data_IF_029988607890
#
_entry.id   IF_029988607890
#
_cell.length_a   1.000
_cell.length_b   1.000
_cell.length_c   1.000
_cell.angle_alpha   90.00
_cell.angle_beta   90.00
_cell.angle_gamma   90.00
#
_symmetry.space_group_name_H-M   'P 1'
#
loop_
_entity.id
_entity.type
_entity.pdbx_description
1 polymer ?
#
# COMPACT_ATOMS: atom_id res chain seq x y z
N UNK A 1 -4.40 -7.60 -8.36
CA UNK A 1 -4.80 -7.35 -7.23
C UNK A 1 -3.88 -8.15 -6.15
N UNK A 2 -3.68 -7.85 -5.07
CA UNK A 2 -2.78 -8.50 -4.02
C UNK A 2 -3.70 -9.34 -3.61
N UNK A 3 -2.86 -10.39 -3.08
CA UNK A 3 -3.32 -11.89 -2.14
C UNK A 3 -2.29 -12.04 -1.19
N UNK A 4 -2.60 -13.19 -0.90
CA UNK A 4 -1.77 -13.70 0.17
C UNK A 4 -0.24 -14.01 0.03
N UNK A 5 0.74 -14.00 0.11
CA UNK A 5 2.23 -13.96 -0.62
C UNK A 5 2.37 -13.37 -1.86
N UNK A 6 1.58 -12.44 -1.78
CA UNK A 6 2.04 -11.18 -3.02
C UNK A 6 3.20 -10.60 -2.31
N UNK A 7 4.43 -10.17 -3.14
CA UNK A 7 5.45 -9.33 -2.87
C UNK A 7 5.02 -7.98 -3.14
N UNK A 8 5.29 -6.88 -2.43
CA UNK A 8 4.67 -5.38 -2.48
C UNK A 8 6.16 -4.64 -2.50
N UNK A 9 6.10 -3.83 -3.21
CA UNK A 9 7.11 -2.38 -2.99
C UNK A 9 6.80 -1.59 -2.04
N UNK A 10 7.41 -0.78 -0.94
CA UNK A 10 7.05 0.10 -0.13
C UNK A 10 7.52 1.20 -0.85
N UNK A 11 6.41 2.56 -0.80
CA UNK A 11 6.17 3.83 -1.07
C UNK A 11 6.17 4.91 -0.51
N UNK A 12 6.93 4.65 0.62
CA UNK A 12 7.19 5.73 1.87
C UNK A 12 8.51 5.72 2.43
N UNK A 13 8.99 6.51 3.21
CA UNK A 13 10.47 6.56 3.65
C UNK A 13 10.72 5.91 4.94
N UNK A 14 9.30 5.40 5.70
CA UNK A 14 10.09 4.48 6.61
C UNK A 14 11.52 3.78 6.77
N UNK A 15 11.85 3.21 5.59
CA UNK A 15 12.96 2.35 5.53
C UNK A 15 12.91 1.04 5.00
N UNK A 16 11.18 0.67 5.21
CA UNK A 16 10.80 -0.89 4.85
C UNK A 16 10.87 -0.41 3.18
N UNK A 17 11.67 -1.69 2.44
CA UNK A 17 11.98 -1.48 0.84
C UNK A 17 10.35 -2.65 -0.13
N UNK A 18 10.38 -3.77 0.82
CA UNK A 18 9.59 -4.89 0.67
C UNK A 18 8.64 -5.54 1.58
N UNK A 19 7.48 -5.64 1.38
CA UNK A 19 6.69 -6.14 2.02
C UNK A 19 5.99 -7.35 1.06
N UNK A 20 5.72 -8.62 2.49
CA UNK A 20 5.16 -9.71 2.11
C UNK A 20 3.86 -9.60 2.53
N UNK A 21 2.70 -10.04 1.71
CA UNK A 21 1.24 -9.78 2.25
C UNK A 21 0.83 -11.08 2.97
N UNK A 22 0.59 -11.32 3.99
CA UNK A 22 0.43 -12.26 5.06
C UNK A 22 -1.86 -12.34 5.13
N UNK A 23 -2.01 -11.52 5.23
CA UNK A 23 -3.40 -11.31 4.84
C UNK A 23 -4.01 -10.00 4.70
N UNK A 24 -5.38 -10.37 3.80
CA UNK A 24 -6.20 -9.16 3.64
C UNK A 24 -6.92 -8.84 4.49
N UNK A 25 -7.20 -7.64 5.02
CA UNK A 25 -8.28 -7.51 6.32
C UNK A 25 -9.61 -7.04 5.56
N UNK A 26 -10.91 -7.38 6.25
CA UNK A 26 -11.76 -7.29 5.73
C UNK A 26 -12.60 -8.56 5.84
N UNK A 27 -12.39 -9.48 6.77
CA UNK A 27 -13.39 -10.59 6.71
C UNK A 27 -12.56 -11.91 6.58
N UNK A 28 -12.74 -12.89 6.88
CA UNK A 28 -12.15 -13.97 6.83
C UNK A 28 -12.48 -15.18 5.42
N UNK A 29 -13.22 -14.26 4.97
CA UNK A 29 -13.34 -15.07 3.10
C UNK A 29 -12.68 -13.71 2.16
N UNK A 30 -12.12 -12.85 2.75
CA UNK A 30 -11.56 -11.97 1.65
C UNK A 30 -10.21 -12.29 1.12
N UNK A 31 -9.85 -12.37 -0.18
CA UNK A 31 -8.76 -12.87 -0.51
C UNK A 31 -8.11 -12.12 -1.60
N UNK A 32 -8.54 -11.08 -1.99
CA UNK A 32 -8.34 -9.80 -2.82
C UNK A 32 -7.83 -8.31 -2.56
N UNK A 33 -6.71 -8.10 -2.22
CA UNK A 33 -7.24 -6.40 -2.01
C UNK A 33 -6.51 -5.50 -3.27
N UNK A 34 -7.13 -3.94 -3.13
CA UNK A 34 -7.22 -3.46 -4.12
C UNK A 34 -6.71 -2.22 -3.47
N UNK A 35 -6.51 -1.31 -4.58
CA UNK A 35 -6.24 0.07 -3.82
C UNK A 35 -7.17 0.54 -3.33
N UNK A 36 -6.38 1.43 -1.31
CA UNK A 36 -7.14 1.76 -0.70
C UNK A 36 -7.65 0.14 0.39
N UNK A 37 -7.49 -0.69 -0.15
CA UNK A 37 -7.46 -2.09 1.16
C UNK A 37 -6.32 -1.79 1.60
N UNK A 38 -6.46 -2.47 3.25
CA UNK A 38 -5.56 -2.14 4.47
C UNK A 38 -5.13 -3.97 4.07
N UNK A 39 -3.65 -4.13 4.10
CA UNK A 39 -3.19 -5.10 4.69
C UNK A 39 -2.28 -5.76 5.46
N UNK A 40 -2.14 -6.72 6.37
CA UNK A 40 -1.14 -7.20 7.17
C UNK A 40 0.21 -7.95 6.19
N UNK A 41 1.27 -7.46 6.40
CA UNK A 41 2.80 -7.64 5.67
C UNK A 41 3.97 -7.78 7.01
N UNK A 42 4.69 -9.02 6.32
CA UNK A 42 6.13 -8.79 6.56
C UNK A 42 6.73 -7.96 5.86
N UNK A 43 8.00 -7.33 7.00
CA UNK A 43 9.12 -6.65 5.94
C UNK A 43 10.23 -7.40 5.91
N UNK A 44 9.83 -7.55 4.29
CA UNK A 44 10.98 -8.63 3.65
C UNK A 44 12.41 -8.17 3.66
N UNK A 45 12.58 -6.98 3.32
CA UNK A 45 14.12 -6.24 3.22
C UNK A 45 13.93 -4.57 3.75
N UNK A 46 14.28 -4.19 4.30
CA UNK A 46 14.56 -2.40 5.03
C UNK A 46 15.80 -1.99 5.25
N UNK A 47 15.67 -1.13 5.31
CA UNK A 47 17.36 -0.15 5.33
C UNK A 47 17.51 -0.51 6.92
N UNK A 48 18.91 -0.57 6.82
CA UNK A 48 19.24 -0.63 8.18
C UNK A 48 19.20 0.54 9.52
N UNK A 49 18.89 1.99 8.74
CA UNK A 49 18.51 2.65 9.49
C UNK A 49 17.23 3.29 9.31
N UNK A 50 16.31 2.43 9.18
CA UNK A 50 14.75 2.71 8.96
C UNK A 50 14.28 2.35 10.37
N UNK A 51 13.13 3.33 10.56
CA UNK A 51 12.28 2.78 11.58
C UNK A 51 11.77 1.41 11.97
N UNK A 52 11.65 0.85 10.84
CA UNK A 52 10.92 -0.49 10.26
C UNK A 52 12.32 -1.76 10.21
N UNK A 53 12.14 -2.83 10.46
CA UNK A 53 13.26 -3.61 10.42
C UNK A 53 12.71 -4.53 9.90
N UNK A 54 13.57 -5.15 9.01
CA UNK A 54 13.19 -6.85 8.50
C UNK A 54 12.30 -7.93 9.61
N UNK A 55 11.62 -8.74 9.23
CA UNK A 55 10.67 -9.42 9.82
C UNK A 55 9.61 -9.09 10.67
N UNK A 56 9.02 -7.59 10.76
CA UNK A 56 8.76 -6.79 11.66
C UNK A 56 7.37 -6.88 10.68
N UNK A 57 6.04 -7.19 11.26
CA UNK A 57 5.01 -7.34 11.08
C UNK A 57 4.26 -5.97 11.08
N UNK A 58 3.19 -5.60 10.18
CA UNK A 58 3.31 -3.99 9.56
C UNK A 58 1.63 -4.32 8.72
N UNK A 59 1.08 -3.00 9.30
CA UNK A 59 -0.19 -2.82 8.30
C UNK A 59 0.47 -1.44 7.25
N UNK A 60 -0.60 -2.13 6.26
CA UNK A 60 0.02 -1.15 5.15
C UNK A 60 -1.08 -1.22 4.13
N UNK A 61 -1.58 0.05 3.74
CA UNK A 61 -2.39 0.52 2.45
C UNK A 61 -2.06 0.31 1.09
N UNK A 62 -2.95 -0.63 -0.08
CA UNK A 62 -2.53 -0.83 -1.00
C UNK A 62 -2.29 0.77 -2.01
N UNK A 63 -1.60 1.34 -2.51
CA UNK A 63 -1.66 2.50 -3.12
C UNK A 63 -1.43 2.79 -4.59
N UNK A 64 -0.83 1.24 -4.83
CA UNK A 64 -0.43 0.90 -6.96
C UNK A 64 -1.04 -0.62 -7.16
N UNK A 65 -1.23 -0.60 -7.99
CA UNK A 65 -1.53 -1.98 -8.27
C UNK A 65 -0.77 -2.46 -9.92
N UNK A 66 -0.33 -3.31 -9.91
CA UNK A 66 0.20 -3.53 -11.56
C UNK A 66 -1.18 -4.19 -12.24
N UNK A 67 -2.08 -4.39 -11.51
CA UNK A 67 -3.03 -5.65 -12.41
C UNK A 67 -3.94 -4.48 -12.96
N UNK A 68 -4.64 -4.22 -14.18
CA UNK A 68 -5.46 -3.01 -14.29
C UNK A 68 -6.76 -3.17 -13.31
N UNK A 69 -7.28 -1.63 -13.10
CA UNK A 69 -8.67 -2.24 -12.28
C UNK A 69 -9.64 -1.24 -13.28
N UNK A 70 -10.89 -1.19 -12.92
CA UNK A 70 -11.78 -0.29 -13.67
C UNK A 70 -12.12 0.69 -13.21
N UNK A 71 -12.31 2.15 -13.79
CA UNK A 71 -13.65 3.29 -12.99
C UNK A 71 -14.49 3.53 -13.27
N UNK A 72 -15.63 4.32 -12.57
CA UNK A 72 -17.00 4.58 -13.20
C UNK A 72 -17.02 4.81 -14.44
N UNK A 73 -15.82 5.53 -15.00
CA UNK A 73 -16.04 6.12 -16.03
C UNK A 73 -15.68 5.50 -17.01
N UNK A 74 -15.56 4.36 -17.17
CA UNK A 74 -15.25 3.38 -17.90
C UNK A 74 -13.75 2.87 -18.42
N UNK A 75 -12.63 4.02 -17.83
CA UNK A 75 -11.33 3.90 -17.67
C UNK A 75 -10.58 2.60 -16.95
N UNK A 76 -9.28 2.12 -17.46
CA UNK A 76 -8.48 1.21 -17.05
C UNK A 76 -7.48 2.17 -16.21
N UNK A 77 -7.17 2.26 -14.93
CA UNK A 77 -5.89 2.56 -14.63
C UNK A 77 -4.76 1.24 -14.06
N UNK A 78 -3.79 1.45 -14.74
CA UNK A 78 -2.64 0.77 -13.99
C UNK A 78 -1.26 0.95 -14.25
N UNK A 79 -0.91 0.43 -12.55
CA UNK A 79 0.49 0.95 -12.63
C UNK A 79 1.90 0.31 -13.08
N UNK A 80 3.64 0.49 -12.72
CA UNK A 80 4.20 -0.61 -13.18
C UNK A 80 4.55 -1.75 -12.03
N UNK A 81 3.96 -1.45 -10.62
CA UNK A 81 4.67 -2.17 -9.63
C UNK A 81 3.37 -2.42 -8.79
N UNK A 82 3.38 -2.95 -8.13
CA UNK A 82 2.35 -2.96 -6.50
C UNK A 82 3.07 -2.50 -5.37
N UNK A 83 2.86 -1.51 -4.90
CA UNK A 83 3.10 -0.81 -4.28
C UNK A 83 1.72 -0.41 -2.95
N UNK A 84 2.45 -0.06 -1.80
CA UNK A 84 1.72 -0.22 -0.22
C UNK A 84 2.65 0.45 0.70
N UNK A 85 1.98 1.34 1.24
CA UNK A 85 2.70 2.75 2.29
C UNK A 85 1.79 1.95 3.72
N UNK A 86 3.52 1.89 4.81
CA UNK A 86 3.03 1.32 5.85
C UNK A 86 1.71 2.38 6.85
N UNK A 87 0.97 1.92 7.60
CA UNK A 87 0.21 2.88 8.14
C UNK A 87 0.38 2.45 9.66
N UNK A 88 -0.29 3.11 10.75
CA UNK A 88 0.13 2.75 12.23
C UNK A 88 -2.03 2.30 12.07
N UNK A 89 -1.97 2.37 13.48
CA UNK A 89 -3.57 1.17 13.78
C UNK A 89 -4.83 2.77 13.23
N UNK A 90 -4.62 4.28 13.61
CA UNK A 90 -5.56 5.21 13.40
C UNK A 90 -5.15 5.36 11.56
N UNK A 91 -4.82 4.48 10.89
CA UNK A 91 -5.23 4.61 9.73
C UNK A 91 -4.15 5.62 9.15
N UNK A 92 -3.48 6.47 10.13
CA UNK A 92 -2.18 7.62 9.75
C UNK A 92 -0.98 7.05 8.98
N UNK A 93 -0.62 7.48 7.68
CA UNK A 93 1.11 7.01 7.09
C UNK A 93 2.12 6.98 8.80
N UNK A 94 2.91 5.96 8.28
CA UNK A 94 3.65 5.69 9.24
C UNK A 94 5.34 6.97 8.67
N UNK A 95 5.07 7.02 7.60
CA UNK A 95 6.56 7.42 6.94
C UNK A 95 5.61 9.20 6.66
N UNK A 96 6.59 10.11 6.68
CA UNK A 96 6.84 11.72 6.06
C UNK A 96 6.60 11.87 4.51
N UNK A 97 6.93 11.33 4.14
CA UNK A 97 7.02 11.42 2.49
C UNK A 97 6.13 10.01 1.46
N UNK A 98 6.00 9.99 0.36
CA UNK A 98 5.47 9.27 -0.62
C UNK A 98 6.30 9.11 -1.73
N UNK A 99 6.95 8.10 -2.31
CA UNK A 99 7.11 8.04 -3.38
C UNK A 99 6.43 8.02 -4.52
N UNK A 100 6.79 8.05 -5.74
CA UNK A 100 5.99 8.06 -7.29
C UNK A 100 4.36 8.09 -7.02
N UNK A 101 3.60 7.97 -8.00
CA UNK A 101 2.01 7.79 -8.25
C UNK A 101 1.28 6.86 -7.22
N UNK A 102 -0.01 7.61 -6.56
CA UNK A 102 -0.83 6.97 -6.01
C UNK A 102 -2.21 7.22 -6.45
N UNK A 103 -3.13 5.95 -6.37
CA UNK A 103 -4.52 5.93 -7.61
C UNK A 103 -5.53 7.04 -6.39
N UNK A 104 -6.36 7.62 -7.01
CA UNK A 104 -7.24 8.64 -5.97
C UNK A 104 -8.00 7.88 -5.54
N UNK A 105 -8.62 6.80 -5.76
CA UNK A 105 -9.64 5.88 -5.21
C UNK A 105 -8.79 5.62 -3.58
N UNK A 106 -7.73 6.16 -2.85
CA UNK A 106 -7.47 6.45 -1.64
C UNK A 106 -8.18 7.43 -0.89
N UNK A 107 -8.59 8.51 -1.85
CA UNK A 107 -9.42 9.62 -0.72
C UNK A 107 -10.85 9.60 -0.71
N UNK A 108 -11.54 7.96 -1.47
CA UNK A 108 -12.86 7.47 -1.20
C UNK A 108 -12.35 6.69 0.16
N UNK A 109 -11.39 6.43 0.35
CA UNK A 109 -11.12 5.31 1.39
C UNK A 109 -10.53 5.66 2.37
N UNK A 110 -10.86 7.44 2.50
CA UNK A 110 -10.24 8.25 4.23
C UNK A 110 -9.25 8.20 3.72
N UNK A 111 -7.81 8.11 3.16
CA UNK A 111 -6.57 7.70 3.27
C UNK A 111 -6.17 9.38 2.80
N UNK A 112 -6.79 10.59 3.34
CA UNK A 112 -6.69 12.20 2.89
C UNK A 112 -4.96 12.45 3.03
N UNK A 113 -4.45 11.94 4.46
CA UNK A 113 -3.10 12.20 4.35
C UNK A 113 -2.45 11.77 3.27
N UNK A 114 -2.43 10.30 2.90
CA UNK A 114 -1.50 9.57 2.14
C UNK A 114 -1.49 10.27 0.44
N UNK A 115 -3.10 11.16 0.21
CA UNK A 115 -3.48 11.72 -0.70
C UNK A 115 -2.10 12.97 -1.23
N UNK A 116 -2.53 13.57 0.14
CA UNK A 116 -1.98 14.71 0.32
C UNK A 116 -0.45 15.01 0.34
N UNK A 117 0.19 13.36 0.87
CA UNK A 117 1.43 13.33 0.65
C UNK A 117 2.08 13.16 -0.74
N UNK A 118 1.27 12.67 -1.07
CA UNK A 118 1.56 11.93 -2.91
C UNK A 118 2.36 12.80 -3.75
N UNK A 119 2.96 13.16 -4.61
CA UNK A 119 3.44 13.85 -5.45
C UNK A 119 2.49 13.79 -6.35
N UNK A 120 1.93 12.58 -6.49
CA UNK A 120 1.04 12.14 -8.18
C UNK A 120 -0.26 11.82 -7.64
N UNK A 121 -1.12 12.23 -7.68
CA UNK A 121 -2.45 11.43 -7.79
C UNK A 121 -2.75 11.46 -8.98
N UNK A 122 -3.74 9.57 -9.48
CA UNK A 122 -3.85 9.34 -10.99
C UNK A 122 -5.18 8.66 -10.67
#
# INVERSE_FOLDING_TARGET
MIQQETRLKVADNTGARELLCIRVAGGSRRRYARVGDIITATVKAAAPQGTVKKGEVVKAVVVRTKKPFGRDDGTLIAFDENAAVLIDNQRNPRGTRIFGPVARELREKNFMKIVSLAPEVL
#
